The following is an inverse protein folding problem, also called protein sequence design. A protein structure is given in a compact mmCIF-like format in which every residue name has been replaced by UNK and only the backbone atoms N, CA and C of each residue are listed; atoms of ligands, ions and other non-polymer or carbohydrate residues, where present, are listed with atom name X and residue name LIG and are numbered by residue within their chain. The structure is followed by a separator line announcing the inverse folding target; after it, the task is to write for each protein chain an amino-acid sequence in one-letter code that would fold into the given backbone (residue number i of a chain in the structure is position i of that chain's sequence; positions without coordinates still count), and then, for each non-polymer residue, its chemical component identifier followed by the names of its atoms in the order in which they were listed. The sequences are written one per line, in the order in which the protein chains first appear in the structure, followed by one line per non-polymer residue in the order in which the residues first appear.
data_IF_102772913667
#
_entry.id   IF_102772913667
#
_cell.length_a   1.000
_cell.length_b   1.000
_cell.length_c   1.000
_cell.angle_alpha   90.00
_cell.angle_beta   90.00
_cell.angle_gamma   90.00
#
_symmetry.space_group_name_H-M   'P 1'
#
loop_
_entity.id
_entity.type
_entity.pdbx_description
1 polymer ?
#
# COMPACT_ATOMS: atom_id res chain seq x y z
N UNK A 1 9.46 17.70 4.42
CA UNK A 1 9.95 15.77 3.36
C UNK A 1 8.43 15.80 2.53
N UNK A 2 9.11 15.32 1.48
CA UNK A 2 8.18 15.28 0.33
C UNK A 2 7.07 14.30 0.53
N UNK A 3 5.40 14.70 -0.05
CA UNK A 3 4.60 13.83 -0.11
C UNK A 3 4.40 12.89 -0.47
N UNK A 4 4.65 11.22 -0.27
CA UNK A 4 4.71 10.11 -1.56
C UNK A 4 3.32 10.21 -2.23
N UNK A 5 3.06 9.88 -3.48
CA UNK A 5 2.08 10.10 -4.42
C UNK A 5 2.22 9.00 -5.09
N UNK A 6 0.83 8.64 -5.30
CA UNK A 6 0.51 7.45 -6.39
C UNK A 6 -0.64 7.31 -6.90
N UNK A 7 -0.67 7.27 -8.30
CA UNK A 7 -1.59 7.16 -9.29
C UNK A 7 -2.17 5.73 -9.07
N UNK A 8 -3.36 5.75 -8.91
CA UNK A 8 -4.22 5.04 -8.51
C UNK A 8 -5.12 4.07 -9.25
N UNK A 9 -4.76 5.14 -10.85
CA UNK A 9 -5.07 4.45 -11.80
C UNK A 9 -4.31 3.04 -12.48
N UNK A 10 -3.20 3.26 -12.34
CA UNK A 10 -2.23 2.59 -12.89
C UNK A 10 -0.72 2.14 -11.74
N UNK A 11 -1.69 1.81 -10.68
CA UNK A 11 -0.47 1.04 -9.49
C UNK A 11 -0.25 -0.44 -9.69
N UNK A 12 0.80 -0.47 -9.02
CA UNK A 12 1.32 -2.73 -9.27
C UNK A 12 1.22 -2.33 -7.98
N UNK A 13 1.45 -4.05 -7.66
CA UNK A 13 1.58 -4.74 -6.33
C UNK A 13 3.36 -4.27 -6.34
N UNK A 14 4.45 -3.81 -6.83
CA UNK A 14 5.20 -3.15 -6.55
C UNK A 14 5.52 -1.63 -5.83
N UNK A 15 4.92 -1.12 -6.65
CA UNK A 15 4.84 0.70 -6.37
C UNK A 15 4.39 0.72 -5.09
N UNK A 16 3.33 -0.30 -4.61
CA UNK A 16 2.26 -0.28 -3.53
C UNK A 16 3.03 -0.66 -2.08
N UNK A 17 3.95 -1.69 -2.25
CA UNK A 17 4.75 -1.87 -1.50
C UNK A 17 5.92 -1.61 -1.31
N UNK A 18 6.19 -0.31 -2.38
CA UNK A 18 7.72 0.21 -2.23
C UNK A 18 6.91 1.65 -1.33
N UNK A 19 6.70 2.09 -1.53
CA UNK A 19 5.55 3.09 -0.64
C UNK A 19 5.07 2.65 1.35
N UNK A 20 4.56 1.17 0.59
CA UNK A 20 4.16 0.69 2.08
C UNK A 20 5.80 0.76 3.08
N UNK A 21 6.88 0.50 2.15
CA UNK A 21 8.32 0.29 3.24
C UNK A 21 8.64 1.90 3.66
N UNK A 22 8.65 2.63 2.85
CA UNK A 22 8.89 4.30 2.44
C UNK A 22 8.00 5.21 3.93
N UNK A 23 6.42 4.45 4.27
CA UNK A 23 5.80 4.96 5.32
C UNK A 23 6.27 4.06 6.35
N UNK A 24 7.20 2.97 6.74
CA UNK A 24 7.53 2.48 7.71
C UNK A 24 6.76 1.03 8.18
N UNK A 25 5.92 0.42 7.10
CA UNK A 25 5.26 -0.50 7.54
C UNK A 25 5.91 -1.68 7.47
N UNK A 26 5.53 -2.76 8.39
CA UNK A 26 6.54 -4.34 7.73
C UNK A 26 5.47 -5.01 6.64
N UNK A 27 5.81 -5.59 5.95
CA UNK A 27 5.36 -6.28 4.86
C UNK A 27 5.63 -8.28 5.32
N UNK A 28 4.84 -8.22 4.86
CA UNK A 28 4.03 -9.83 5.10
C UNK A 28 4.00 -10.46 3.65
N UNK A 29 5.05 -11.23 3.24
CA UNK A 29 4.61 -12.15 1.24
C UNK A 29 3.89 -13.40 1.59
N UNK A 30 2.74 -13.03 0.94
CA UNK A 30 2.46 -14.63 0.67
C UNK A 30 2.27 -14.87 -0.39
N UNK A 31 1.69 -15.89 -0.90
CA UNK A 31 2.15 -16.74 -2.51
C UNK A 31 1.37 -15.49 -3.53
N UNK A 32 0.03 -15.54 -3.12
CA UNK A 32 -0.71 -14.25 -3.97
C UNK A 32 -1.00 -12.91 -3.58
N UNK A 33 -0.46 -12.39 -2.47
CA UNK A 33 -0.62 -11.42 -1.85
C UNK A 33 0.08 -10.91 -0.96
N UNK A 34 0.65 -9.59 -0.69
CA UNK A 34 1.59 -9.43 0.47
C UNK A 34 0.39 -8.77 1.26
N UNK A 35 0.62 -8.86 2.78
CA UNK A 35 -0.02 -8.02 3.78
C UNK A 35 0.76 -6.99 4.42
N UNK A 36 0.26 -5.58 4.65
CA UNK A 36 0.44 -4.61 5.57
C UNK A 36 0.55 -4.49 6.51
N UNK A 37 1.29 -4.38 7.59
CA UNK A 37 1.43 -4.28 9.00
C UNK A 37 1.56 -3.09 9.44
N UNK A 38 1.19 -2.56 10.41
CA UNK A 38 1.85 -1.25 11.53
C UNK A 38 3.47 -2.33 12.12
N UNK A 39 4.13 -1.28 12.36
CA UNK A 39 5.09 -1.57 13.76
C UNK A 39 4.70 -2.42 14.46
N UNK A 40 4.01 -2.39 14.92
CA UNK A 40 3.14 -3.02 16.27
C UNK A 40 2.62 -3.87 16.08
N UNK A 41 2.08 -4.28 14.62
CA UNK A 41 2.03 -5.95 14.38
C UNK A 41 0.63 -5.94 13.86
N UNK A 42 0.15 -4.54 13.96
CA UNK A 42 -1.89 -4.50 13.90
C UNK A 42 -1.50 -4.71 12.38
N UNK A 43 -2.85 -5.50 11.82
CA UNK A 43 -3.11 -5.50 9.95
C UNK A 43 -3.76 -3.78 9.58
N UNK A 44 -3.25 -4.08 8.28
CA UNK A 44 -3.75 -3.16 7.72
C UNK A 44 -4.92 -3.38 6.67
N UNK A 45 -3.56 -3.86 5.44
CA UNK A 45 -4.60 -4.36 4.17
C UNK A 45 -3.66 -5.31 3.90
N UNK A 46 -4.62 -6.27 2.60
CA UNK A 46 -3.50 -6.82 1.61
C UNK A 46 -3.19 -5.84 0.24
N UNK A 47 -2.01 -6.34 -0.44
CA UNK A 47 -2.08 -6.09 -1.90
C UNK A 47 -1.60 -7.62 -3.08
N UNK A 48 -2.88 -7.22 -3.64
CA UNK A 48 -2.69 -8.73 -5.13
C UNK A 48 -1.34 -8.43 -5.42
N UNK A 49 -0.67 -9.69 -6.09
CA UNK A 49 0.59 -9.95 -6.42
C UNK A 49 0.38 -9.27 -7.73
N UNK A 50 -0.64 -8.47 -8.66
CA UNK A 50 -0.72 -7.84 -9.61
C UNK A 50 0.08 -7.15 -10.69
N UNK A 51 0.25 -7.07 -11.74
CA UNK A 51 0.87 -6.36 -12.21
C UNK A 51 0.69 -4.82 -12.31
N UNK A 52 -0.58 -4.83 -12.47
CA UNK A 52 -1.69 -3.68 -12.84
C UNK A 52 -2.82 -4.51 -11.61
N UNK A 53 -3.18 -3.42 -10.65
CA UNK A 53 -4.05 -3.11 -10.33
C UNK A 53 -5.59 -1.97 -10.39
N UNK A 54 -6.53 -3.00 -10.40
CA UNK A 54 -8.24 -1.92 -10.32
C UNK A 54 -7.53 -0.72 -9.99
N UNK A 55 -8.29 0.64 -10.43
CA UNK A 55 -7.88 1.81 -9.20
C UNK A 55 -8.83 2.07 -8.42
N UNK A 56 -9.86 1.00 -8.11
CA UNK A 56 -10.85 0.79 -6.58
C UNK A 56 -10.02 -0.09 -5.67
N UNK A 57 -9.26 -0.73 -5.81
CA UNK A 57 -8.48 -1.76 -5.24
C UNK A 57 -7.12 -1.07 -4.39
N UNK A 58 -6.22 -0.02 -5.59
CA UNK A 58 -5.22 0.58 -5.20
C UNK A 58 -5.24 2.02 -4.30
N UNK A 59 -6.21 2.27 -4.49
CA UNK A 59 -7.18 3.81 -3.80
C UNK A 59 -7.95 3.31 -2.35
N UNK A 60 -8.26 1.97 -2.35
CA UNK A 60 -8.54 1.10 -0.80
C UNK A 60 -7.34 0.74 -0.40
N UNK A 61 -6.26 0.21 -0.51
CA UNK A 61 -4.83 0.04 -0.16
C UNK A 61 -4.62 1.17 0.21
N UNK A 62 -4.15 2.55 -0.30
CA UNK A 62 -3.94 3.54 0.04
C UNK A 62 -4.81 4.79 0.86
N UNK A 63 -6.03 4.32 1.17
CA UNK A 63 -6.62 4.86 2.07
C UNK A 63 -6.84 3.58 3.82
N UNK A 64 -6.39 2.50 3.50
CA UNK A 64 -6.26 2.11 4.32
C UNK A 64 -4.54 2.65 4.87
N UNK A 65 -3.63 2.48 4.30
CA UNK A 65 -2.63 2.75 4.96
C UNK A 65 -2.91 4.27 5.74
N UNK A 66 -3.45 5.62 5.07
CA UNK A 66 -3.47 6.54 5.39
C UNK A 66 -4.34 6.36 6.53
N UNK A 67 -5.54 5.60 6.96
CA UNK A 67 -6.23 5.40 8.27
C UNK A 67 -4.91 5.58 9.18
N UNK A 68 -3.64 4.45 9.04
CA UNK A 68 -2.24 3.99 9.94
C UNK A 68 -1.75 5.41 9.54
N UNK A 69 -1.35 6.63 9.26
CA UNK A 69 -1.05 7.64 9.20
C UNK A 69 -0.05 7.33 8.11
N UNK A 70 0.39 7.01 7.01
CA UNK A 70 0.91 7.05 5.86
C UNK A 70 0.73 8.50 4.94
N UNK A 71 0.04 9.18 4.76
CA UNK A 71 0.03 10.01 4.65
C UNK A 71 0.60 10.62 3.08
N UNK A 72 -0.24 9.29 2.52
CA UNK A 72 0.24 9.41 0.79
C UNK A 72 -0.87 10.33 0.25
N UNK A 73 -0.67 11.40 -0.72
CA UNK A 73 -1.52 11.47 -1.58
C UNK A 73 -2.05 10.77 -2.62
N UNK A 74 -2.86 10.61 -3.57
CA UNK A 74 -3.13 9.57 -4.46
C UNK A 74 -4.82 10.45 -5.45
N UNK A 75 -4.23 9.90 -6.62
CA UNK A 75 -5.08 10.68 -7.91
C UNK A 75 -5.56 9.26 -8.41
#
# INVERSE_FOLDING_TARGET
MKKLRVNTANSSHKELVAIAIKCGFDLYEGGKHTKVKTKSGEFVTEVPRHDLLNKYTARGIVEAMNAHGAKIDFS
#
